data_IF_918272518055
#
_entry.id   IF_918272518055
#
_cell.length_a   1.000
_cell.length_b   1.000
_cell.length_c   1.000
_cell.angle_alpha   90.00
_cell.angle_beta   90.00
_cell.angle_gamma   90.00
#
_symmetry.space_group_name_H-M   'P 1'
#
loop_
_entity.id
_entity.type
_entity.pdbx_description
1 polymer ?
#
# COMPACT_ATOMS: atom_id res chain seq x y z
N UNK A 1 47.08 20.60 27.08
CA UNK A 1 46.15 19.49 26.78
C UNK A 1 45.40 19.26 25.66
N UNK A 2 45.43 18.14 24.86
CA UNK A 2 45.31 18.44 23.34
C UNK A 2 44.33 17.56 23.15
N UNK A 3 43.21 18.01 22.91
CA UNK A 3 41.63 17.76 22.76
C UNK A 3 41.80 17.01 21.23
N UNK A 4 42.70 15.59 21.13
CA UNK A 4 41.76 14.69 20.45
C UNK A 4 40.33 14.09 21.18
N UNK A 5 39.75 14.50 20.51
CA UNK A 5 38.52 13.39 20.65
C UNK A 5 37.05 14.32 20.46
N UNK A 6 36.79 14.76 18.91
CA UNK A 6 35.19 14.56 19.02
C UNK A 6 34.98 14.43 17.44
N UNK A 7 35.80 13.84 17.14
CA UNK A 7 35.42 12.98 15.37
C UNK A 7 34.94 12.10 15.41
N UNK A 8 34.12 11.61 16.79
CA UNK A 8 32.96 10.73 17.02
C UNK A 8 31.70 10.80 16.89
N UNK A 9 31.07 12.19 16.60
CA UNK A 9 29.79 12.55 17.24
C UNK A 9 29.01 12.52 15.61
N UNK A 10 29.08 11.94 14.21
CA UNK A 10 28.90 11.98 13.22
C UNK A 10 27.66 10.43 13.22
N UNK A 11 28.33 9.95 14.13
CA UNK A 11 26.71 8.49 14.59
C UNK A 11 25.88 8.29 15.63
N UNK A 12 26.22 9.71 16.72
CA UNK A 12 25.99 9.10 18.33
C UNK A 12 24.36 10.08 18.41
N UNK A 13 23.78 10.78 17.52
CA UNK A 13 22.50 11.55 17.29
C UNK A 13 21.57 10.30 17.51
N UNK A 14 20.29 9.68 17.91
CA UNK A 14 20.08 8.97 18.14
C UNK A 14 18.54 8.45 17.13
N UNK A 15 18.79 6.98 16.12
CA UNK A 15 18.12 6.76 14.88
C UNK A 15 17.16 8.01 14.36
N UNK A 16 17.50 8.61 13.47
CA UNK A 16 16.66 9.89 13.20
C UNK A 16 15.06 9.34 12.61
N UNK A 17 13.99 9.53 13.38
CA UNK A 17 12.45 9.63 13.26
C UNK A 17 12.15 9.20 11.90
N UNK A 18 12.54 9.73 10.85
CA UNK A 18 12.71 9.40 9.44
C UNK A 18 13.21 8.20 8.75
N UNK A 19 13.93 7.24 9.45
CA UNK A 19 14.20 5.91 9.27
C UNK A 19 13.02 5.05 9.54
N UNK A 20 12.19 5.43 10.10
CA UNK A 20 10.84 4.70 10.29
C UNK A 20 9.72 5.61 9.35
N UNK A 21 9.76 6.81 9.42
CA UNK A 21 8.60 7.39 8.59
C UNK A 21 8.11 7.04 7.28
N UNK A 22 9.84 7.18 6.90
CA UNK A 22 10.11 6.70 4.59
C UNK A 22 9.64 5.40 4.65
N UNK A 23 9.94 4.57 5.57
CA UNK A 23 9.30 2.57 5.23
C UNK A 23 7.91 3.30 5.27
N UNK A 24 7.52 3.51 6.44
CA UNK A 24 5.74 3.56 6.92
C UNK A 24 5.30 4.22 5.90
N UNK A 25 5.39 5.43 4.97
CA UNK A 25 4.74 6.19 4.12
C UNK A 25 4.61 5.51 2.69
N UNK A 26 5.94 4.68 2.34
CA UNK A 26 5.99 3.32 1.13
C UNK A 26 4.98 2.34 1.47
N UNK A 27 5.08 1.79 2.58
CA UNK A 27 3.70 0.65 3.04
C UNK A 27 2.51 0.91 2.40
N UNK A 28 2.14 2.58 3.47
CA UNK A 28 0.89 2.64 3.49
C UNK A 28 0.47 3.26 2.07
N UNK A 29 1.29 3.91 1.42
CA UNK A 29 1.65 4.33 -0.06
C UNK A 29 1.04 2.95 -0.88
N UNK A 30 1.49 2.00 -0.71
CA UNK A 30 1.68 0.70 -1.66
C UNK A 30 0.07 0.03 -1.22
N UNK A 31 0.13 -0.22 0.27
CA UNK A 31 -1.34 -0.51 0.70
C UNK A 31 -2.45 0.24 0.08
N UNK A 32 -2.42 1.34 0.28
CA UNK A 32 -4.03 2.08 -0.69
C UNK A 32 -3.61 2.07 -2.07
N UNK A 33 -2.67 2.36 -2.74
CA UNK A 33 -2.72 1.78 -3.95
C UNK A 33 -2.94 0.23 -4.93
N UNK A 34 -2.40 -0.39 -3.97
CA UNK A 34 -2.97 -2.01 -4.33
C UNK A 34 -4.36 -2.05 -3.94
N UNK A 35 -4.66 -2.06 -2.23
CA UNK A 35 -6.18 -1.92 -2.11
C UNK A 35 -7.26 -1.40 -3.00
N UNK A 36 -7.05 -0.15 -3.30
CA UNK A 36 -7.49 0.60 -3.79
C UNK A 36 -8.10 0.19 -5.61
N UNK A 37 -6.39 -0.66 -6.14
CA UNK A 37 -6.90 -1.54 -7.63
C UNK A 37 -7.42 -2.71 -7.14
N UNK A 38 -7.25 -3.43 -6.48
CA UNK A 38 -7.89 -4.84 -5.82
C UNK A 38 -8.96 -4.74 -5.53
N UNK A 39 -9.55 -3.36 -4.97
CA UNK A 39 -11.14 -3.39 -4.80
C UNK A 39 -11.61 -3.21 -6.32
N UNK A 40 -10.63 -2.25 -7.05
CA UNK A 40 -11.42 -1.87 -8.05
C UNK A 40 -11.72 -3.55 -9.26
N UNK A 41 -10.43 -4.13 -9.61
CA UNK A 41 -10.47 -5.24 -9.66
C UNK A 41 -11.48 -6.49 -9.39
N UNK A 42 -11.65 -6.32 -8.11
CA UNK A 42 -12.85 -7.54 -7.70
C UNK A 42 -14.16 -7.15 -8.02
N UNK A 43 -14.40 -5.83 -7.91
CA UNK A 43 -15.71 -5.29 -8.18
C UNK A 43 -16.29 -5.08 -9.30
N UNK A 44 -15.33 -5.10 -10.62
CA UNK A 44 -15.57 -5.58 -12.15
C UNK A 44 -15.84 -6.83 -12.29
N UNK A 45 -15.14 -8.05 -11.24
CA UNK A 45 -15.41 -9.01 -11.51
C UNK A 45 -17.03 -9.68 -10.89
N UNK A 46 -17.22 -8.97 -9.95
CA UNK A 46 -18.47 -9.39 -9.86
C UNK A 46 -19.06 -8.85 -10.41
N UNK A 47 -19.58 -7.71 -11.17
CA UNK A 47 -20.46 -7.25 -11.74
C UNK A 47 -20.32 -7.97 -13.50
N UNK A 48 -19.19 -8.66 -14.01
CA UNK A 48 -19.42 -9.34 -14.80
C UNK A 48 -20.09 -10.75 -14.72
N UNK A 49 -19.66 -11.79 -13.50
CA UNK A 49 -20.59 -12.57 -13.14
C UNK A 49 -22.41 -12.39 -12.59
N UNK A 50 -22.82 -10.97 -12.41
CA UNK A 50 -24.30 -10.69 -12.06
C UNK A 50 -24.99 -10.79 -13.55
N UNK A 51 -24.11 -9.92 -14.75
CA UNK A 51 -24.45 -9.33 -15.82
C UNK A 51 -24.82 -10.94 -16.23
N UNK A 52 -24.36 -12.23 -16.54
CA UNK A 52 -24.15 -13.13 -16.86
C UNK A 52 -24.92 -14.10 -16.84
N UNK A 53 -24.99 -13.53 -14.99
CA UNK A 53 -26.55 -14.63 -14.54
C UNK A 53 -27.79 -13.76 -14.84
N UNK A 54 -27.96 -12.40 -15.01
CA UNK A 54 -29.66 -11.44 -15.39
C UNK A 54 -29.34 -12.61 -16.65
N UNK A 55 -28.20 -12.07 -17.77
CA UNK A 55 -28.38 -12.75 -18.56
C UNK A 55 -29.12 -14.31 -19.38
N UNK A 56 -28.57 -15.21 -18.21
CA UNK A 56 -29.48 -16.61 -18.25
C UNK A 56 -30.46 -16.49 -17.72
N UNK A 57 -30.96 -15.87 -16.88
CA UNK A 57 -32.31 -15.66 -16.05
C UNK A 57 -33.34 -14.87 -17.16
N UNK A 58 -32.76 -14.07 -17.70
CA UNK A 58 -34.05 -13.51 -18.45
C UNK A 58 -34.33 -14.66 -20.00
N UNK A 59 -32.96 -14.90 -20.47
CA UNK A 59 -33.40 -16.28 -21.53
C UNK A 59 -34.22 -17.05 -21.43
N UNK A 60 -34.21 -17.72 -19.54
CA UNK A 60 -35.35 -18.58 -19.50
C UNK A 60 -36.45 -18.62 -18.83
N UNK A 61 -36.71 -17.49 -18.91
CA UNK A 61 -38.25 -17.12 -18.43
C UNK A 61 -38.88 -16.32 -19.25
N UNK A 62 -37.93 -15.85 -20.97
CA UNK A 62 -38.46 -15.82 -22.32
C UNK A 62 -39.02 -17.11 -22.64
#
# INVERSE_FOLDING_TARGET
MVELSSSGDLYQHGFPNIVFVLPAIVVVGLSVFFGYKLYLSLTEKERKLQEKQKAKQSKKKK
#
